data_IF_581690885219
#
_entry.id   IF_581690885219
#
_cell.length_a   1.000
_cell.length_b   1.000
_cell.length_c   1.000
_cell.angle_alpha   90.00
_cell.angle_beta   90.00
_cell.angle_gamma   90.00
#
_symmetry.space_group_name_H-M   'P 1'
#
loop_
_entity.id
_entity.type
_entity.pdbx_description
1 polymer ?
#
# COMPACT_ATOMS: atom_id res chain seq x y z
N UNK A 1 1.61 1.52 0.51
CA UNK A 1 0.06 1.15 0.92
C UNK A 1 -0.26 0.87 -0.53
N UNK A 2 -0.05 1.37 -1.61
CA UNK A 2 -1.05 1.27 -3.38
C UNK A 2 -0.40 0.08 -4.18
N UNK A 3 0.83 -0.24 -3.61
CA UNK A 3 1.97 -1.13 -4.04
C UNK A 3 1.57 -2.20 -4.69
N UNK A 4 0.36 -2.60 -4.78
CA UNK A 4 -0.41 -3.69 -5.17
C UNK A 4 -1.56 -3.39 -6.27
N UNK A 5 -1.80 -1.41 -6.41
CA UNK A 5 -2.94 -0.89 -6.77
C UNK A 5 -2.27 -0.34 -8.49
N UNK A 6 -1.20 -0.96 -9.39
CA UNK A 6 -0.47 -0.44 -10.18
C UNK A 6 -0.97 -0.92 -11.70
N UNK A 7 -0.77 -0.31 -12.50
CA UNK A 7 -1.67 -0.22 -13.83
C UNK A 7 -0.32 -0.19 -14.93
N UNK A 8 -1.23 -0.40 -15.96
CA UNK A 8 -0.56 -0.27 -17.15
C UNK A 8 0.87 -0.77 -17.44
N UNK A 9 1.20 -2.12 -16.42
CA UNK A 9 2.81 -3.12 -16.54
C UNK A 9 3.36 -1.86 -15.59
N UNK A 10 3.55 -0.91 -14.63
CA UNK A 10 4.16 -0.29 -14.25
C UNK A 10 4.80 -1.15 -13.62
N UNK A 11 6.08 -1.22 -12.88
CA UNK A 11 6.43 -1.77 -12.12
C UNK A 11 6.72 -0.81 -10.29
N UNK A 12 6.33 -1.42 -9.57
CA UNK A 12 6.08 -0.42 -8.53
C UNK A 12 7.96 -1.08 -7.89
N UNK A 13 8.19 0.00 -7.17
CA UNK A 13 9.55 0.24 -6.51
C UNK A 13 9.30 0.57 -5.30
N UNK A 14 10.21 0.37 -4.45
CA UNK A 14 10.38 0.72 -2.68
C UNK A 14 11.52 1.52 -2.77
N UNK A 15 11.17 2.64 -1.80
CA UNK A 15 13.08 3.43 -1.69
C UNK A 15 13.87 2.35 -1.35
N UNK A 16 13.64 1.92 -0.20
CA UNK A 16 14.86 0.59 0.22
C UNK A 16 15.04 -0.55 -0.80
N UNK A 17 14.46 -0.37 -2.09
CA UNK A 17 15.09 -1.61 -2.95
C UNK A 17 16.16 -0.58 -4.05
N UNK A 18 16.11 0.75 -4.28
CA UNK A 18 16.67 1.66 -4.75
C UNK A 18 18.13 1.17 -4.84
N UNK A 19 19.20 1.06 -3.45
CA UNK A 19 20.37 0.79 -2.94
C UNK A 19 20.87 0.35 -1.94
N UNK A 20 21.78 -0.27 -1.41
CA UNK A 20 21.78 -0.43 -0.32
C UNK A 20 22.22 0.97 0.51
N UNK A 21 22.79 1.65 0.34
CA UNK A 21 22.29 2.75 1.05
C UNK A 21 21.32 3.37 1.20
N UNK A 22 19.87 3.65 0.97
CA UNK A 22 18.76 3.88 0.50
C UNK A 22 18.30 3.14 1.55
N UNK A 23 19.05 1.54 1.42
CA UNK A 23 17.56 0.62 2.32
C UNK A 23 18.15 0.67 3.80
N UNK A 24 19.59 1.21 3.93
CA UNK A 24 20.08 1.54 5.47
C UNK A 24 19.48 2.94 6.11
N UNK A 25 19.06 3.83 5.10
CA UNK A 25 18.09 4.67 5.26
C UNK A 25 16.86 5.28 5.60
N UNK A 26 16.31 4.11 5.09
CA UNK A 26 14.95 4.18 4.82
C UNK A 26 14.06 3.43 6.06
N UNK A 27 12.75 4.24 6.35
CA UNK A 27 11.98 3.82 7.64
C UNK A 27 10.57 3.37 6.14
N UNK A 28 10.43 2.23 5.71
CA UNK A 28 9.05 2.32 5.40
C UNK A 28 7.80 1.84 6.26
N UNK A 29 6.55 2.80 6.05
CA UNK A 29 5.57 2.83 6.49
C UNK A 29 4.40 2.39 5.60
N UNK A 30 3.84 1.19 5.72
CA UNK A 30 2.99 0.79 5.07
C UNK A 30 1.84 0.39 5.56
N UNK A 31 0.68 -0.45 5.08
CA UNK A 31 -0.52 -1.03 6.06
C UNK A 31 -1.53 -1.94 4.85
N UNK A 32 -2.15 -2.32 5.58
CA UNK A 32 -3.39 -3.30 4.69
C UNK A 32 -4.61 -2.17 4.34
N UNK A 33 -4.42 -1.35 4.63
CA UNK A 33 -6.17 -0.25 4.24
C UNK A 33 -6.54 0.05 2.75
N UNK A 34 -5.53 -0.27 1.66
CA UNK A 34 -5.38 0.19 0.30
C UNK A 34 -5.53 -1.16 -0.22
N UNK A 35 -4.61 -1.48 -0.90
CA UNK A 35 -4.03 -3.07 -1.50
C UNK A 35 -4.81 -4.26 -0.74
N UNK A 36 -4.90 -4.51 0.19
CA UNK A 36 -5.95 -5.58 1.02
C UNK A 36 -7.47 -5.20 1.05
N UNK A 37 -7.56 -4.00 1.01
CA UNK A 37 -9.23 -3.72 1.38
C UNK A 37 -9.46 -3.59 3.02
N UNK A 38 -8.31 -3.24 3.48
CA UNK A 38 -8.44 -3.84 4.96
C UNK A 38 -8.80 -2.49 5.97
N UNK A 39 -9.28 -1.55 5.16
CA UNK A 39 -9.47 0.22 5.72
C UNK A 39 -9.96 -0.30 7.22
N UNK A 40 -11.18 -0.52 7.25
CA UNK A 40 -11.91 -0.69 8.95
C UNK A 40 -10.94 -1.56 9.62
N UNK A 41 -9.98 -2.53 9.42
CA UNK A 41 -9.53 -3.10 10.58
C UNK A 41 -8.27 -2.53 11.60
N UNK A 42 -7.77 -1.65 10.46
CA UNK A 42 -6.87 -0.82 11.52
C UNK A 42 -5.66 -1.21 11.49
N UNK A 43 -4.69 -1.49 10.75
CA UNK A 43 -3.27 -2.31 10.02
C UNK A 43 -2.50 -1.37 9.54
N UNK A 44 -1.43 -0.89 10.44
CA UNK A 44 -0.61 -0.53 9.44
C UNK A 44 0.76 -0.97 10.21
N UNK A 45 1.93 -0.90 9.51
CA UNK A 45 3.22 -1.05 10.28
C UNK A 45 4.52 -0.79 9.82
N UNK A 46 5.60 -0.45 9.90
CA UNK A 46 7.02 -0.25 10.03
C UNK A 46 7.95 -1.10 9.95
N UNK A 47 8.83 -0.78 9.03
CA UNK A 47 9.65 -1.56 8.79
C UNK A 47 11.73 -1.02 8.68
N UNK A 48 12.19 -1.30 9.04
CA UNK A 48 13.72 -0.28 8.99
C UNK A 48 14.60 -1.14 9.27
N UNK A 49 15.85 -1.56 8.68
CA UNK A 49 17.07 -1.99 9.14
C UNK A 49 17.60 -1.68 10.46
N UNK A 50 17.75 -0.37 11.01
CA UNK A 50 18.00 -0.10 12.56
C UNK A 50 17.11 -0.37 13.74
N UNK A 51 17.29 -1.36 14.06
CA UNK A 51 16.78 -2.17 15.03
C UNK A 51 16.64 -1.19 16.19
N UNK A 52 17.92 -0.41 16.91
CA UNK A 52 17.36 0.75 17.91
C UNK A 52 15.87 1.82 17.84
N UNK A 53 16.40 2.09 16.38
CA UNK A 53 14.92 3.01 16.06
C UNK A 53 13.86 1.76 16.17
N UNK A 54 13.43 1.44 15.55
CA UNK A 54 12.60 0.05 15.14
C UNK A 54 12.07 -0.24 17.30
N UNK A 55 13.10 -0.70 18.04
CA UNK A 55 12.40 -0.61 19.27
C UNK A 55 12.27 0.52 20.63
N UNK A 56 12.48 1.78 19.69
CA UNK A 56 12.25 2.91 20.38
C UNK A 56 10.80 3.58 19.58
N UNK A 57 10.76 3.14 18.50
CA UNK A 57 9.00 3.44 18.23
C UNK A 57 7.93 2.26 18.38
N UNK A 58 8.47 0.72 18.58
CA UNK A 58 7.55 0.16 19.81
C UNK A 58 7.10 0.32 20.78
N UNK A 59 8.07 0.83 21.95
CA UNK A 59 7.92 1.30 23.06
C UNK A 59 7.11 2.42 23.21
N UNK A 60 7.17 3.37 22.20
CA UNK A 60 6.24 4.66 21.94
C UNK A 60 4.75 4.28 21.79
N UNK A 61 5.16 3.63 20.86
CA UNK A 61 3.18 2.89 20.56
C UNK A 61 2.98 2.00 21.18
N UNK A 62 3.56 1.15 22.14
CA UNK A 62 2.92 0.67 23.49
C UNK A 62 2.23 1.64 24.09
N UNK A 63 2.71 2.98 24.48
CA UNK A 63 2.48 4.12 25.20
C UNK A 63 1.37 5.03 24.76
N UNK A 64 1.20 5.27 23.19
CA UNK A 64 0.45 5.69 22.87
C UNK A 64 -0.93 5.28 22.33
N UNK A 65 -1.28 3.90 21.45
CA UNK A 65 -2.05 2.99 21.51
C UNK A 65 -2.24 1.20 21.94
N UNK A 66 -1.10 1.14 22.43
CA UNK A 66 -1.03 -0.05 23.38
C UNK A 66 -0.36 -1.28 21.91
N UNK A 67 -1.45 -1.67 21.00
CA UNK A 67 -0.74 -2.39 20.27
C UNK A 67 -1.97 -2.38 19.04
N UNK A 68 -1.73 -3.06 17.82
CA UNK A 68 -3.16 -3.71 16.85
C UNK A 68 -3.96 -4.69 17.82
N UNK A 69 -5.06 -4.60 17.88
CA UNK A 69 -5.86 -6.08 17.93
C UNK A 69 -6.09 -7.09 17.68
N UNK A 70 -6.04 -8.27 18.26
CA UNK A 70 -5.60 -9.24 17.80
C UNK A 70 -6.49 -10.29 16.87
N UNK A 71 -7.20 -9.73 17.08
CA UNK A 71 -8.55 -10.05 15.39
C UNK A 71 -7.68 -9.96 13.91
N UNK A 72 -6.92 -8.61 14.12
CA UNK A 72 -6.96 -7.62 13.18
C UNK A 72 -5.08 -8.22 12.99
N UNK A 73 -4.11 -8.92 14.12
CA UNK A 73 -3.47 -9.15 13.68
C UNK A 73 -3.40 -10.45 12.93
N UNK A 74 -4.10 -11.46 13.39
CA UNK A 74 -4.31 -12.71 12.79
C UNK A 74 -4.85 -12.72 11.27
N UNK A 75 -5.57 -11.71 11.12
CA UNK A 75 -6.47 -11.20 10.00
C UNK A 75 -4.93 -10.88 9.29
N UNK A 76 -3.90 -10.25 9.70
CA UNK A 76 -2.62 -9.49 8.30
C UNK A 76 -2.12 -10.85 8.17
N UNK A 77 -2.02 -11.89 8.89
CA UNK A 77 -1.14 -12.97 8.47
C UNK A 77 -1.30 -13.44 7.24
N UNK A 78 -2.29 -13.84 6.89
CA UNK A 78 -2.27 -14.66 5.52
C UNK A 78 -2.70 -13.56 4.79
N UNK A 79 -3.03 -12.51 4.64
CA UNK A 79 -2.35 -11.10 3.48
C UNK A 79 -1.15 -10.19 3.39
N UNK A 80 -0.33 -10.76 4.58
CA UNK A 80 0.99 -10.25 4.40
C UNK A 80 1.76 -11.84 3.56
N UNK A 81 1.24 -12.75 3.31
CA UNK A 81 1.61 -14.03 3.40
C UNK A 81 1.28 -14.54 1.86
N UNK A 82 0.50 -13.46 1.04
CA UNK A 82 0.16 -13.51 -0.10
C UNK A 82 -1.22 -14.69 -0.42
N UNK A 83 -1.98 -14.94 0.66
CA UNK A 83 -3.02 -15.54 0.16
C UNK A 83 -4.42 -15.02 -0.12
N UNK A 84 -4.17 -13.43 -0.03
CA UNK A 84 -5.34 -12.78 -0.92
C UNK A 84 -4.55 -12.33 -2.19
N UNK A 85 -3.97 -12.58 -2.64
CA UNK A 85 -3.64 -12.21 -3.83
C UNK A 85 -3.98 -12.01 -5.01
N UNK A 86 -5.12 -13.28 -5.25
CA UNK A 86 -5.55 -13.61 -6.22
C UNK A 86 -6.71 -12.77 -6.58
N UNK A 87 -7.16 -12.27 -5.00
CA UNK A 87 -8.71 -11.07 -4.87
C UNK A 87 -7.90 -10.16 -4.90
N UNK A 88 -7.01 -9.29 -4.86
CA UNK A 88 -6.50 -8.35 -5.02
C UNK A 88 -5.92 -8.02 -6.30
N UNK A 89 -5.50 -9.22 -7.25
CA UNK A 89 -5.11 -8.79 -8.42
C UNK A 89 -6.91 -8.64 -8.80
N UNK A 90 -7.79 -9.13 -8.87
CA UNK A 90 -9.42 -8.79 -9.54
C UNK A 90 -9.52 -7.80 -9.36
N UNK A 91 -9.46 -7.36 -7.89
CA UNK A 91 -9.52 -5.94 -7.77
C UNK A 91 -8.99 -4.85 -8.45
N UNK A 92 -7.93 -4.92 -8.53
CA UNK A 92 -6.84 -4.32 -9.51
C UNK A 92 -6.82 -4.16 -10.90
N UNK A 93 -7.80 -5.43 -11.46
CA UNK A 93 -8.32 -5.46 -13.06
C UNK A 93 -9.14 -4.65 -12.64
N UNK A 94 -10.13 -4.83 -12.31
CA UNK A 94 -11.50 -3.74 -11.77
C UNK A 94 -11.23 -2.18 -11.67
N UNK A 95 -10.38 -1.88 -10.77
CA UNK A 95 -9.79 -0.59 -10.48
C UNK A 95 -9.15 -0.30 -11.93
N UNK A 96 -8.68 -0.41 -12.78
CA UNK A 96 -7.72 -0.67 -13.74
C UNK A 96 -8.85 -0.24 -14.90
N UNK A 97 -9.91 -1.04 -14.93
CA UNK A 97 -10.75 -0.55 -15.88
C UNK A 97 -11.79 0.87 -15.79
N UNK A 98 -12.30 0.64 -14.33
CA UNK A 98 -12.42 2.06 -13.74
C UNK A 98 -11.70 3.11 -14.42
N UNK A 99 -10.61 3.21 -14.35
CA UNK A 99 -9.57 4.28 -14.31
C UNK A 99 -9.68 4.98 -15.78
N UNK A 100 -9.51 3.61 -16.55
CA UNK A 100 -9.54 3.34 -18.17
C UNK A 100 -10.78 4.31 -18.67
N UNK A 101 -12.08 3.72 -18.00
CA UNK A 101 -13.33 4.45 -18.42
C UNK A 101 -13.45 6.10 -17.78
N UNK A 102 -13.06 6.60 -16.59
CA UNK A 102 -12.75 7.84 -16.19
C UNK A 102 -11.57 8.71 -17.01
N UNK A 103 -10.62 8.13 -17.33
CA UNK A 103 -9.07 8.88 -18.08
C UNK A 103 -10.34 9.46 -19.47
N UNK A 104 -10.87 8.73 -20.12
CA UNK A 104 -11.45 8.39 -21.39
C UNK A 104 -12.59 9.71 -21.48
N UNK A 105 -13.50 9.48 -20.38
CA UNK A 105 -14.48 9.97 -20.28
C UNK A 105 -14.17 11.58 -20.19
N UNK A 106 -13.24 11.87 -19.00
CA UNK A 106 -13.11 13.31 -18.95
C UNK A 106 -12.04 13.88 -19.75
N UNK A 107 -11.57 13.19 -20.63
CA UNK A 107 -10.60 14.04 -21.83
C UNK A 107 -11.36 13.99 -23.13
N UNK A 108 -12.85 13.58 -23.42
CA UNK A 108 -13.81 13.88 -23.77
C UNK A 108 -14.07 15.33 -24.36
N UNK A 109 -14.43 15.64 -22.81
CA UNK A 109 -14.77 17.37 -22.07
C UNK A 109 -14.27 18.08 -23.02
N UNK A 110 -14.58 18.84 -23.65
CA UNK A 110 -13.76 20.32 -24.01
C UNK A 110 -13.56 21.20 -22.95
N UNK A 111 -12.28 21.06 -22.62
CA UNK A 111 -11.14 22.21 -21.95
C UNK A 111 -10.84 21.27 -20.48
N UNK A 112 -10.89 20.20 -20.69
CA UNK A 112 -10.11 18.68 -19.49
C UNK A 112 -9.56 18.13 -20.23
N UNK A 113 -8.46 17.90 -19.43
CA UNK A 113 -7.64 16.96 -19.51
C UNK A 113 -7.00 16.42 -18.06
N UNK A 114 -7.04 14.78 -18.25
CA UNK A 114 -6.00 13.85 -17.23
C UNK A 114 -4.88 13.44 -17.51
N UNK A 115 -3.93 13.66 -16.70
CA UNK A 115 -3.29 12.75 -16.62
C UNK A 115 -3.68 10.71 -16.33
N UNK A 116 -3.18 10.21 -17.28
CA UNK A 116 -3.02 9.22 -16.93
C UNK A 116 -2.32 8.05 -15.74
N UNK A 117 -2.99 7.72 -14.74
CA UNK A 117 -2.21 6.97 -13.42
C UNK A 117 -1.72 6.19 -13.89
N UNK A 118 -0.89 5.81 -13.09
CA UNK A 118 0.02 4.19 -12.86
C UNK A 118 -0.28 3.91 -12.03
N UNK A 119 -0.99 3.95 -10.65
CA UNK A 119 -1.76 2.99 -9.66
C UNK A 119 -2.45 4.27 -8.90
N UNK A 120 -2.94 3.59 -7.81
CA UNK A 120 -3.64 4.12 -6.91
C UNK A 120 -5.35 4.01 -7.17
N UNK A 121 -6.30 4.23 -6.69
CA UNK A 121 -7.74 4.74 -7.14
C UNK A 121 -8.49 6.21 -6.85
N UNK A 122 -7.57 7.27 -7.17
CA UNK A 122 -7.88 8.48 -7.42
C UNK A 122 -6.93 9.31 -8.35
#
# INVERSE_FOLDING_TARGET
MYEKIIYNGTKFTAAAEVSEDMYNRTVTINGLSKAVAMTGWRFGYIATPNVALAKALTKLQGQVTSNVNTMTQYAAIPALEGEADKDIEMMRIEFEKRKNIAVKSFNEIKGLSTIDPDGAFY
#
